data_IF_830775545385
#
_entry.id   IF_830775545385
#
_cell.length_a   1.000
_cell.length_b   1.000
_cell.length_c   1.000
_cell.angle_alpha   90.00
_cell.angle_beta   90.00
_cell.angle_gamma   90.00
#
_symmetry.space_group_name_H-M   'P 1'
#
loop_
_entity.id
_entity.type
_entity.pdbx_description
1 polymer ?
#
# COMPACT_ATOMS: atom_id res chain seq x y z
N UNK A 1 -14.56 -12.96 25.40
CA UNK A 1 -14.59 -11.28 25.04
C UNK A 1 -13.80 -10.94 24.29
N UNK A 2 -12.35 -11.39 24.26
CA UNK A 2 -11.45 -10.43 23.56
C UNK A 2 -11.55 -10.67 21.81
N UNK A 3 -12.27 -11.66 21.29
CA UNK A 3 -12.36 -11.33 19.41
C UNK A 3 -13.54 -9.86 19.30
N UNK A 4 -13.98 -9.70 20.35
CA UNK A 4 -15.24 -8.28 20.04
C UNK A 4 -14.52 -6.86 20.01
N UNK A 5 -13.70 -6.86 20.82
CA UNK A 5 -13.13 -5.42 21.13
C UNK A 5 -12.20 -5.19 19.61
N UNK A 6 -11.08 -6.18 19.27
CA UNK A 6 -10.88 -5.84 18.21
C UNK A 6 -11.58 -5.86 16.57
N UNK A 7 -12.57 -5.80 16.69
CA UNK A 7 -13.86 -5.98 15.67
C UNK A 7 -14.13 -4.37 15.23
N UNK A 8 -14.37 -3.73 16.34
CA UNK A 8 -14.78 -2.39 16.63
C UNK A 8 -13.75 -1.10 16.33
N UNK A 9 -12.36 -1.94 16.28
CA UNK A 9 -11.48 -0.31 17.26
C UNK A 9 -10.83 -0.15 15.63
N UNK A 10 -10.81 -1.21 14.46
CA UNK A 10 -9.95 -0.76 13.81
C UNK A 10 -9.83 -0.21 12.18
N UNK A 11 -11.91 -0.08 12.01
CA UNK A 11 -12.09 0.34 10.96
C UNK A 11 -13.72 0.71 10.73
N UNK A 12 -14.09 2.02 10.95
CA UNK A 12 -15.30 2.36 10.66
C UNK A 12 -15.03 2.42 9.33
N UNK A 13 -16.60 1.47 8.50
CA UNK A 13 -17.00 1.35 7.50
C UNK A 13 -16.87 2.78 7.25
N UNK A 14 -15.92 3.08 6.45
CA UNK A 14 -16.27 4.54 5.59
C UNK A 14 -16.74 4.29 4.31
N UNK A 15 -17.61 5.15 3.72
CA UNK A 15 -18.51 4.70 2.78
C UNK A 15 -17.66 4.49 1.92
N UNK A 16 -18.04 4.33 0.77
CA UNK A 16 -16.92 3.72 -0.39
C UNK A 16 -17.21 5.27 -1.37
N UNK A 17 -17.21 6.12 -0.99
CA UNK A 17 -17.51 7.72 -1.71
C UNK A 17 -15.89 8.16 -1.20
N UNK A 18 -15.30 7.90 -0.53
CA UNK A 18 -13.90 8.77 0.16
C UNK A 18 -12.64 8.51 -0.75
N UNK A 19 -12.98 7.19 -1.84
CA UNK A 19 -11.68 6.42 -2.06
C UNK A 19 -11.03 7.10 -3.48
N UNK A 20 -11.31 8.47 -3.10
CA UNK A 20 -11.05 9.55 -3.75
C UNK A 20 -9.86 10.64 -4.32
N UNK A 21 -9.33 10.57 -2.53
CA UNK A 21 -8.37 11.72 -2.28
C UNK A 21 -7.30 10.68 -1.08
N UNK A 22 -5.91 10.74 -1.35
CA UNK A 22 -5.04 10.29 -1.23
C UNK A 22 -4.98 10.37 -0.37
N UNK A 23 -5.09 9.27 1.08
CA UNK A 23 -5.51 9.65 2.65
C UNK A 23 -4.19 9.64 2.88
N UNK A 24 -4.17 11.05 4.05
CA UNK A 24 -2.98 11.62 4.39
C UNK A 24 -1.94 10.47 5.46
N UNK A 25 -2.85 9.46 6.01
CA UNK A 25 -2.20 8.01 6.52
C UNK A 25 -1.14 7.54 5.94
N UNK A 26 -1.52 7.67 3.96
CA UNK A 26 -0.94 6.55 2.85
C UNK A 26 0.32 7.68 3.22
N UNK A 27 0.83 8.26 2.98
CA UNK A 27 1.92 10.04 3.26
C UNK A 27 2.40 9.89 4.40
N UNK A 28 1.63 10.32 5.25
CA UNK A 28 2.57 10.11 6.62
C UNK A 28 3.76 8.72 6.75
N UNK A 29 2.77 7.48 6.46
CA UNK A 29 3.20 6.21 6.36
C UNK A 29 4.93 6.40 4.96
N UNK A 30 4.62 6.86 4.37
CA UNK A 30 5.43 7.13 3.35
C UNK A 30 7.08 7.84 3.51
N UNK A 31 6.51 9.04 4.32
CA UNK A 31 7.39 9.99 4.69
C UNK A 31 8.37 9.15 5.67
N UNK A 32 7.06 8.43 7.13
CA UNK A 32 7.98 8.06 8.19
C UNK A 32 9.07 6.81 7.55
N UNK A 33 8.93 5.87 6.68
CA UNK A 33 9.11 4.50 6.33
C UNK A 33 10.50 5.24 5.24
N UNK A 34 10.22 6.51 4.79
CA UNK A 34 11.94 7.08 4.21
C UNK A 34 12.77 7.74 5.22
N UNK A 35 12.29 8.47 6.06
CA UNK A 35 12.74 8.52 7.11
C UNK A 35 13.66 7.43 7.92
N UNK A 36 12.83 6.69 8.00
CA UNK A 36 13.34 5.36 8.57
C UNK A 36 14.64 5.21 7.98
N UNK A 37 14.85 4.51 6.28
CA UNK A 37 15.58 3.82 5.66
C UNK A 37 16.66 4.82 5.64
N UNK A 38 16.64 6.48 5.51
CA UNK A 38 17.45 7.22 5.56
C UNK A 38 18.61 7.17 6.97
N UNK A 39 17.10 6.95 7.90
CA UNK A 39 18.36 7.18 9.40
C UNK A 39 19.08 5.41 9.66
N UNK A 40 18.97 4.47 9.37
CA UNK A 40 19.64 2.75 9.01
C UNK A 40 20.61 2.96 7.45
N UNK A 41 21.15 3.98 6.99
CA UNK A 41 21.77 4.31 6.34
C UNK A 41 22.57 5.09 6.69
N UNK A 42 22.52 5.97 7.42
CA UNK A 42 23.66 6.88 8.24
C UNK A 42 24.29 6.27 9.11
N UNK A 43 23.32 5.46 10.20
CA UNK A 43 23.71 5.01 11.66
C UNK A 43 24.95 3.83 11.58
N UNK A 44 25.81 3.81 11.95
CA UNK A 44 26.40 2.78 12.31
C UNK A 44 26.36 2.09 13.28
N UNK A 45 26.12 0.67 13.23
CA UNK A 45 25.27 0.00 14.54
C UNK A 45 26.71 -0.23 15.82
N UNK A 46 26.30 0.66 16.44
CA UNK A 46 27.23 0.29 17.66
C UNK A 46 26.32 0.01 18.69
N UNK A 47 26.95 -1.00 19.47
CA UNK A 47 26.75 -2.20 20.27
C UNK A 47 25.97 -1.26 21.83
N UNK A 48 26.00 -0.20 21.69
CA UNK A 48 25.55 1.14 22.82
C UNK A 48 24.09 1.84 22.45
N UNK A 49 23.67 1.55 21.92
CA UNK A 49 22.19 2.48 21.21
C UNK A 49 21.01 1.11 20.77
N UNK A 50 20.91 0.02 21.67
CA UNK A 50 20.19 -0.98 21.55
C UNK A 50 18.22 -0.10 21.07
N UNK A 51 18.34 0.60 22.55
CA UNK A 51 17.03 1.79 22.48
C UNK A 51 16.34 2.29 21.30
N UNK A 52 17.56 2.91 20.32
CA UNK A 52 17.44 3.46 19.54
C UNK A 52 17.21 2.40 18.34
N UNK A 53 17.42 1.30 18.06
CA UNK A 53 17.34 0.41 17.57
C UNK A 53 15.89 -0.77 17.27
N UNK A 54 15.49 -0.27 18.76
CA UNK A 54 13.86 -0.75 19.10
C UNK A 54 13.37 0.23 18.66
N UNK A 55 13.65 1.26 18.86
CA UNK A 55 12.61 2.59 18.90
C UNK A 55 11.98 2.82 16.94
N UNK A 56 13.35 2.49 16.09
CA UNK A 56 13.25 2.44 14.55
C UNK A 56 12.29 1.40 14.30
N UNK A 57 12.95 -0.06 14.40
CA UNK A 57 11.70 -1.22 14.15
C UNK A 57 10.61 -0.83 14.94
N UNK A 58 10.17 -0.33 15.72
CA UNK A 58 8.85 -0.12 16.27
C UNK A 58 8.35 0.80 15.14
N UNK A 59 9.07 2.01 15.01
CA UNK A 59 8.53 2.75 13.66
C UNK A 59 8.29 2.66 12.38
N UNK A 60 9.29 1.75 11.96
CA UNK A 60 9.62 1.11 10.85
C UNK A 60 7.63 -0.35 10.49
N UNK A 61 7.90 -1.05 11.77
CA UNK A 61 7.05 -1.79 11.86
C UNK A 61 5.69 -1.16 12.17
N UNK A 62 5.39 -0.06 12.55
CA UNK A 62 4.14 0.57 12.12
C UNK A 62 3.91 1.11 11.13
N UNK A 63 4.70 1.84 10.15
CA UNK A 63 4.70 2.09 8.81
C UNK A 63 4.49 1.60 8.13
N UNK A 64 4.94 -0.06 7.89
CA UNK A 64 4.85 -1.07 7.23
C UNK A 64 3.29 -1.97 7.13
N UNK A 65 2.97 -1.92 8.76
CA UNK A 65 1.23 -2.47 8.85
C UNK A 65 0.35 -1.66 8.13
N UNK A 66 0.43 0.09 8.31
CA UNK A 66 -0.71 1.26 7.49
C UNK A 66 -0.24 0.67 6.05
N UNK A 67 0.86 0.82 5.48
CA UNK A 67 1.02 -0.04 4.00
C UNK A 67 0.14 -1.01 3.51
N UNK A 68 0.58 -2.25 4.57
CA UNK A 68 -0.41 -3.39 4.32
C UNK A 68 -1.66 -2.73 4.27
N UNK A 69 -2.52 -2.47 5.30
CA UNK A 69 -3.66 -1.71 5.54
C UNK A 69 -4.58 -1.14 4.68
N UNK A 70 -3.29 -0.20 4.17
CA UNK A 70 -4.42 0.56 2.95
C UNK A 70 -3.78 -0.23 1.49
N UNK A 71 -2.91 -0.89 0.91
CA UNK A 71 -2.70 -1.94 0.02
C UNK A 71 -4.20 -2.61 -0.65
N UNK A 72 -4.47 -3.52 0.63
CA UNK A 72 -5.45 -4.20 1.29
C UNK A 72 -6.85 -3.51 1.08
N UNK A 73 -6.85 -2.25 1.35
CA UNK A 73 -8.09 -1.53 1.10
C UNK A 73 -8.32 -1.11 -0.35
N UNK A 74 -7.27 -0.88 -0.72
CA UNK A 74 -6.94 -0.57 -2.33
C UNK A 74 -7.45 -1.39 -3.12
N UNK A 75 -7.26 -2.25 -3.15
CA UNK A 75 -7.40 -3.90 -3.75
C UNK A 75 -8.86 -3.98 -4.19
N UNK A 76 -9.06 -4.20 -2.51
CA UNK A 76 -11.12 -4.22 -2.41
C UNK A 76 -11.54 -3.15 -3.16
N UNK A 77 -11.05 -1.80 -2.93
CA UNK A 77 -12.56 -0.82 -4.03
C UNK A 77 -12.05 -0.90 -5.23
N UNK A 78 -10.47 -1.27 -6.20
CA UNK A 78 -10.73 -1.64 -7.51
C UNK A 78 -11.33 -2.59 -8.15
N UNK A 79 -10.98 -3.70 -7.57
CA UNK A 79 -11.63 -5.05 -7.77
C UNK A 79 -12.55 -5.92 -6.68
N UNK A 80 -13.78 -4.58 -6.72
CA UNK A 80 -15.15 -4.90 -6.12
C UNK A 80 -16.22 -6.19 -6.86
N UNK A 81 -16.01 -6.42 -7.72
CA UNK A 81 -16.40 -7.71 -8.42
C UNK A 81 -15.82 -8.95 -8.34
N UNK A 82 -14.23 -8.68 -8.11
CA UNK A 82 -13.54 -10.38 -8.04
C UNK A 82 -12.31 -10.19 -7.37
N UNK A 83 -12.61 -9.40 -5.85
CA UNK A 83 -11.54 -9.75 -5.11
C UNK A 83 -11.38 -10.69 -4.49
N UNK A 84 -12.23 -11.77 -4.21
CA UNK A 84 -11.67 -13.22 -3.80
C UNK A 84 -10.44 -13.87 -5.05
N UNK A 85 -10.09 -13.73 -5.87
CA UNK A 85 -9.46 -13.98 -6.88
C UNK A 85 -8.04 -13.13 -6.94
N UNK A 86 -8.64 -11.79 -6.96
CA UNK A 86 -7.44 -10.58 -6.63
C UNK A 86 -6.70 -10.60 -5.71
N UNK A 87 -7.17 -10.85 -4.36
CA UNK A 87 -6.46 -11.25 -2.86
C UNK A 87 -5.91 -12.27 -3.07
N UNK A 88 -6.37 -13.63 -4.09
CA UNK A 88 -5.35 -14.73 -4.12
C UNK A 88 -4.40 -14.48 -4.87
N UNK A 89 -4.55 -13.79 -6.04
CA UNK A 89 -3.27 -13.34 -7.01
C UNK A 89 -2.21 -12.82 -6.31
N UNK A 90 -2.23 -11.66 -5.41
CA UNK A 90 -1.53 -10.83 -4.26
C UNK A 90 -0.76 -11.19 -3.22
N UNK A 91 -1.39 -12.83 -2.99
CA UNK A 91 -0.70 -13.16 -1.99
C UNK A 91 0.09 -14.06 -2.56
N UNK A 92 -0.09 -14.85 -3.49
CA UNK A 92 0.62 -16.02 -3.68
C UNK A 92 1.99 -14.82 -4.14
N UNK A 93 1.95 -13.78 -5.26
CA UNK A 93 3.17 -12.47 -5.56
C UNK A 93 3.82 -12.46 -4.53
N UNK A 94 3.09 -12.18 -3.65
CA UNK A 94 3.59 -11.54 -1.88
C UNK A 94 4.53 -12.80 -1.50
N UNK A 95 4.36 -14.03 -1.53
CA UNK A 95 5.20 -15.64 -1.06
C UNK A 95 6.18 -15.48 -2.00
N UNK A 96 6.22 -15.62 -3.58
CA UNK A 96 6.85 -15.25 -4.39
C UNK A 96 8.04 -14.24 -4.17
N UNK A 97 7.87 -12.88 -3.61
CA UNK A 97 8.63 -11.94 -3.72
C UNK A 97 9.54 -12.59 -2.15
N UNK A 98 8.89 -12.80 -1.28
CA UNK A 98 9.41 -13.32 -0.31
C UNK A 98 10.55 -14.39 0.06
N UNK A 99 10.00 -15.04 -1.30
CA UNK A 99 11.53 -16.02 -1.52
C UNK A 99 12.26 -15.90 -2.23
N UNK A 100 12.26 -15.00 -2.73
CA UNK A 100 13.32 -14.30 -3.74
C UNK A 100 14.18 -13.28 -2.96
N UNK A 101 13.41 -12.50 -2.00
CA UNK A 101 14.44 -12.25 -1.20
C UNK A 101 15.21 -12.65 0.00
N UNK A 102 14.90 -13.95 0.09
CA UNK A 102 15.01 -14.70 1.22
C UNK A 102 16.35 -15.34 0.25
N UNK A 103 16.21 -16.27 -0.87
CA UNK A 103 17.57 -16.45 -1.94
C UNK A 103 18.53 -15.65 -1.85
N UNK A 104 17.79 -14.31 -2.26
CA UNK A 104 18.83 -13.28 -2.47
C UNK A 104 19.86 -12.46 -1.11
N UNK A 105 19.18 -12.65 -0.02
CA UNK A 105 19.55 -12.54 1.00
C UNK A 105 21.33 -12.96 1.33
N UNK A 106 21.91 -14.10 1.02
CA UNK A 106 22.88 -14.77 1.70
C UNK A 106 24.08 -14.29 0.14
N UNK A 107 23.64 -13.67 -0.75
CA UNK A 107 24.64 -13.71 -1.82
C UNK A 107 24.81 -12.14 -2.40
N UNK A 108 23.84 -11.29 -1.75
CA UNK A 108 24.05 -9.82 -2.15
C UNK A 108 24.63 -8.82 -1.54
N UNK A 109 25.68 -8.40 -1.73
CA UNK A 109 26.10 -7.32 -1.13
C UNK A 109 25.67 -6.23 -0.26
N UNK A 110 25.88 -4.97 0.35
CA UNK A 110 24.69 -4.13 1.24
C UNK A 110 24.02 -3.78 0.01
N UNK A 111 25.21 -2.92 -0.52
CA UNK A 111 24.66 -1.88 -2.36
C UNK A 111 23.19 -2.56 -3.15
N UNK A 112 23.81 -3.47 -2.90
CA UNK A 112 22.59 -4.72 -4.05
C UNK A 112 21.48 -4.23 -3.26
N UNK A 113 20.87 -4.85 -1.95
CA UNK A 113 20.07 -5.05 -1.19
C UNK A 113 19.28 -3.26 -1.09
N UNK A 114 20.11 -2.44 -0.74
CA UNK A 114 19.55 -0.93 -0.90
C UNK A 114 19.05 -0.68 -1.94
N UNK A 115 19.10 -1.27 -3.60
CA UNK A 115 18.77 -0.95 -4.86
C UNK A 115 17.89 -1.76 -5.34
N UNK A 116 17.42 -2.79 -4.52
CA UNK A 116 16.28 -3.70 -4.71
C UNK A 116 15.40 -3.29 -3.74
N UNK A 117 15.37 -2.33 -2.84
CA UNK A 117 14.45 -1.93 -2.08
C UNK A 117 13.93 -0.44 -2.91
N UNK A 118 14.84 0.49 -2.99
CA UNK A 118 14.32 1.45 -3.88
C UNK A 118 13.47 1.18 -5.13
N UNK A 119 13.83 0.42 -5.91
CA UNK A 119 13.49 0.16 -7.64
C UNK A 119 11.87 -0.85 -6.80
N UNK A 120 12.02 -1.61 -5.57
CA UNK A 120 10.32 -1.72 -5.12
C UNK A 120 9.83 -0.54 -5.13
N UNK A 121 10.53 0.21 -4.19
CA UNK A 121 9.38 1.50 -3.65
C UNK A 121 8.95 1.91 -4.31
N UNK A 122 10.25 2.27 -6.06
CA UNK A 122 9.51 2.75 -7.29
C UNK A 122 8.47 2.71 -8.01
N UNK A 123 8.40 0.93 -8.16
CA UNK A 123 7.33 -0.41 -8.61
C UNK A 123 6.26 0.40 -8.00
N UNK A 124 6.25 0.41 -6.33
CA UNK A 124 4.75 0.45 -5.96
C UNK A 124 4.23 1.99 -6.22
N UNK A 125 5.13 2.63 -6.23
CA UNK A 125 4.36 4.55 -6.86
C UNK A 125 4.22 4.28 -7.72
N UNK A 126 5.13 4.10 -9.23
CA UNK A 126 4.18 3.55 -10.24
C UNK A 126 2.62 2.94 -10.38
N UNK A 127 2.97 1.53 -9.69
CA UNK A 127 1.67 0.97 -9.99
C UNK A 127 0.05 1.88 -8.84
N UNK A 128 0.19 2.69 -8.16
CA UNK A 128 -0.50 3.42 -7.42
C UNK A 128 -0.48 4.69 -8.61
N UNK A 129 -0.22 5.07 -9.30
CA UNK A 129 -0.50 6.19 -10.41
C UNK A 129 -1.04 5.32 -11.29
N UNK A 130 -0.22 4.65 -11.47
CA UNK A 130 -1.80 3.66 -12.87
C UNK A 130 -3.18 3.30 -12.78
N UNK A 131 -2.90 3.11 -11.26
CA UNK A 131 -4.57 2.78 -10.45
C UNK A 131 -4.96 3.61 -10.30
N UNK A 132 -4.53 4.69 -10.03
CA UNK A 132 -5.17 6.16 -9.85
C UNK A 132 -5.99 6.72 -11.40
N UNK A 133 -5.05 6.19 -12.22
CA UNK A 133 -5.29 7.06 -13.83
C UNK A 133 -6.01 5.66 -14.25
N UNK A 134 -6.53 4.85 -13.57
CA UNK A 134 -7.51 3.71 -13.96
C UNK A 134 -8.37 3.63 -13.34
N UNK A 135 -8.50 4.31 -12.43
CA UNK A 135 -9.94 4.89 -11.49
C UNK A 135 -10.91 6.14 -12.01
N UNK A 136 -9.46 7.14 -12.40
CA UNK A 136 -10.06 8.08 -13.22
C UNK A 136 -10.81 8.08 -14.21
N UNK A 137 -10.42 6.53 -15.24
CA UNK A 137 -11.13 6.95 -16.43
C UNK A 137 -11.99 6.09 -16.54
N UNK A 138 -12.48 5.18 -15.11
CA UNK A 138 -13.46 4.38 -15.22
C UNK A 138 -14.55 5.31 -14.60
N UNK A 139 -14.36 6.30 -14.10
CA UNK A 139 -15.28 7.39 -13.34
C UNK A 139 -15.93 8.68 -14.60
N UNK A 140 -14.81 8.79 -15.49
CA UNK A 140 -14.92 9.56 -16.90
C UNK A 140 -16.08 9.10 -17.84
N UNK A 141 -16.05 7.48 -17.66
CA UNK A 141 -16.51 6.88 -18.64
C UNK A 141 -18.10 6.39 -18.13
N UNK A 142 -18.58 6.16 -16.79
CA UNK A 142 -19.59 6.04 -16.32
C UNK A 142 -20.54 7.62 -16.18
N UNK A 143 -19.40 8.60 -16.19
CA UNK A 143 -20.30 9.90 -16.26
C UNK A 143 -20.64 9.85 -17.83
N UNK A 144 -19.89 9.91 -18.73
CA UNK A 144 -20.67 9.84 -20.31
C UNK A 144 -21.73 8.80 -20.70
N UNK A 145 -21.63 7.78 -19.80
CA UNK A 145 -22.71 6.85 -20.23
C UNK A 145 -24.34 7.72 -20.02
N UNK A 146 -24.40 8.04 -18.64
CA UNK A 146 -25.28 8.81 -17.76
C UNK A 146 -25.55 9.76 -18.39
N UNK A 147 -24.92 10.97 -19.02
CA UNK A 147 -24.77 12.08 -19.71
C UNK A 147 -25.76 11.37 -21.14
N UNK A 148 -25.23 10.09 -21.97
CA UNK A 148 -26.03 9.78 -22.60
C UNK A 148 -27.53 9.43 -22.53
N UNK A 149 -27.32 8.92 -21.82
CA UNK A 149 -28.52 8.14 -21.27
C UNK A 149 -29.88 9.39 -20.88
N UNK A 150 -29.43 10.15 -20.29
CA UNK A 150 -30.19 11.24 -19.86
C UNK A 150 -30.29 12.12 -21.05
N UNK A 151 -29.60 12.13 -22.27
CA UNK A 151 -30.01 13.40 -23.46
C UNK A 151 -31.09 12.61 -23.96
N UNK A 152 -31.02 11.01 -24.38
CA UNK A 152 -32.02 10.50 -24.92
C UNK A 152 -33.61 10.37 -24.27
N UNK A 153 -33.37 10.16 -22.51
CA UNK A 153 -34.74 10.54 -22.49
C UNK A 153 -35.62 11.90 -22.93
N UNK A 154 -34.60 12.97 -22.47
CA UNK A 154 -34.30 14.68 -23.15
C UNK A 154 -35.57 14.86 -24.34
N UNK A 155 -34.76 13.79 -25.26
CA UNK A 155 -34.88 13.87 -26.75
C UNK A 155 -36.48 13.31 -27.43
N UNK A 156 -36.95 12.48 -26.52
CA UNK A 156 -37.73 11.40 -26.73
C UNK A 156 -39.18 11.52 -26.11
#
# INVERSE_FOLDING_TARGET
>A
MFRRFWLRQLFPVRSPRQVGRTDPVFIIATVLNLGCLVAMVHWDPTKEHRYFLLGLLGVWGFADGVWQSQTNSLISAVFADRYESAFGCCRVWQGISGLIVFLLSSVLCMIHKVAFIASACSLTIACLIVLEIVVRRRKARASAETNSAVEIQVNA
#
